data_IF_595071828575
#
_entry.id   IF_595071828575
#
_cell.length_a   1.000
_cell.length_b   1.000
_cell.length_c   1.000
_cell.angle_alpha   90.00
_cell.angle_beta   90.00
_cell.angle_gamma   90.00
#
_symmetry.space_group_name_H-M   'P 1'
#
loop_
_entity.id
_entity.type
_entity.pdbx_description
1 polymer ?
#
# COMPACT_ATOMS: atom_id res chain seq x y z
N UNK A 1 -10.71 -19.36 -1.05
CA UNK A 1 -9.78 -18.48 -1.77
C UNK A 1 -9.27 -17.48 -1.03
N UNK A 2 -7.54 -17.33 -0.89
CA UNK A 2 -6.97 -16.40 -0.12
C UNK A 2 -6.77 -15.59 -1.32
N UNK A 3 -7.18 -14.61 -1.40
CA UNK A 3 -6.83 -13.46 -2.54
C UNK A 3 -5.73 -12.62 -1.96
N UNK A 4 -5.52 -12.48 -0.84
CA UNK A 4 -4.50 -11.49 -0.45
C UNK A 4 -3.34 -12.44 0.58
N UNK A 5 -2.37 -11.88 -0.16
CA UNK A 5 -1.10 -12.45 0.77
C UNK A 5 -0.72 -11.54 2.00
N UNK A 6 -0.40 -11.81 3.00
CA UNK A 6 0.08 -10.62 4.29
C UNK A 6 1.60 -10.93 4.88
N UNK A 7 2.83 -10.33 4.38
CA UNK A 7 3.83 -11.09 4.66
C UNK A 7 4.31 -9.88 5.76
N UNK A 8 4.80 -10.08 7.30
CA UNK A 8 5.76 -9.03 7.81
C UNK A 8 7.27 -9.26 7.51
N UNK A 9 7.56 -8.15 6.75
CA UNK A 9 8.83 -7.78 6.41
C UNK A 9 10.15 -7.98 7.19
N UNK A 10 11.08 -8.73 6.98
CA UNK A 10 12.12 -8.85 7.87
C UNK A 10 13.45 -7.74 7.23
N UNK A 11 13.14 -6.81 6.48
CA UNK A 11 14.04 -6.20 5.71
C UNK A 11 14.85 -5.57 6.84
N UNK A 12 15.98 -4.55 7.53
CA UNK A 12 16.56 -4.17 8.03
C UNK A 12 17.04 -3.10 7.36
N UNK A 13 16.96 -2.91 6.19
CA UNK A 13 17.06 -1.34 5.28
C UNK A 13 16.73 -1.57 4.09
N UNK A 14 16.93 -0.10 3.03
CA UNK A 14 16.03 -0.28 1.96
C UNK A 14 16.76 -1.01 1.13
N UNK A 15 17.16 -1.93 0.72
CA UNK A 15 18.61 -3.03 0.24
C UNK A 15 17.44 -4.25 0.09
N UNK A 16 17.64 -5.13 1.57
CA UNK A 16 16.84 -5.71 1.99
C UNK A 16 15.51 -5.79 1.43
N UNK A 17 14.51 -4.57 1.69
CA UNK A 17 13.07 -4.60 1.68
C UNK A 17 12.93 -4.59 -0.22
N UNK A 18 14.10 -4.08 -1.17
CA UNK A 18 14.01 -3.86 -2.27
C UNK A 18 14.13 -5.61 -2.71
N UNK A 19 14.53 -5.88 -2.17
CA UNK A 19 14.92 -7.43 -2.39
C UNK A 19 13.64 -8.06 -1.87
N UNK A 20 12.95 -8.18 -0.65
CA UNK A 20 11.72 -8.86 -0.36
C UNK A 20 10.53 -8.65 -1.31
N UNK A 21 10.32 -7.23 -1.67
CA UNK A 21 9.30 -6.87 -2.51
C UNK A 21 9.83 -7.18 -4.25
N UNK A 22 11.00 -7.37 -4.59
CA UNK A 22 11.82 -8.23 -6.26
C UNK A 22 10.76 -9.52 -5.85
N UNK A 23 10.95 -10.23 -4.90
CA UNK A 23 10.41 -11.91 -4.39
C UNK A 23 9.01 -12.09 -4.81
N UNK A 24 8.69 -11.31 -4.19
CA UNK A 24 6.63 -11.13 -3.69
C UNK A 24 6.35 -11.18 -4.99
N UNK A 25 6.77 -9.62 -5.91
CA UNK A 25 6.53 -9.55 -7.38
C UNK A 25 6.57 -10.56 -8.28
N UNK A 26 7.39 -11.24 -8.22
CA UNK A 26 7.61 -12.51 -9.37
C UNK A 26 6.96 -13.68 -8.72
N UNK A 27 6.35 -14.18 -7.49
CA UNK A 27 5.31 -15.18 -6.76
C UNK A 27 4.27 -14.31 -7.44
N UNK A 28 3.34 -12.77 -6.85
CA UNK A 28 1.85 -12.45 -7.54
C UNK A 28 2.38 -12.95 -9.52
N UNK A 29 3.39 -12.43 -10.13
CA UNK A 29 3.13 -12.86 -12.06
C UNK A 29 3.56 -14.14 -12.04
N UNK A 30 3.97 -15.11 -11.13
CA UNK A 30 4.01 -16.60 -11.64
C UNK A 30 2.73 -16.73 -11.45
N UNK A 31 1.92 -16.75 -10.26
CA UNK A 31 0.79 -17.48 -9.83
C UNK A 31 -0.85 -16.40 -10.66
N UNK A 32 -0.26 -16.02 -12.17
CA UNK A 32 -1.20 -15.44 -13.34
C UNK A 32 -2.06 -17.07 -13.65
N UNK A 33 -3.10 -16.71 -13.13
CA UNK A 33 -4.58 -18.05 -13.82
C UNK A 33 -4.53 -19.16 -13.06
N UNK A 34 -3.93 -18.73 -12.08
CA UNK A 34 -3.82 -19.76 -10.82
C UNK A 34 -5.35 -19.72 -9.83
N UNK A 35 -5.78 -20.44 -9.64
CA UNK A 35 -7.48 -20.00 -8.74
C UNK A 35 -6.63 -19.75 -7.27
N UNK A 36 -6.01 -20.68 -6.92
CA UNK A 36 -5.57 -20.64 -5.52
C UNK A 36 -4.33 -19.27 -5.24
N UNK A 37 -4.09 -18.60 -6.17
CA UNK A 37 -2.59 -17.55 -6.13
C UNK A 37 -3.46 -16.58 -5.74
N UNK A 38 -2.64 -15.97 -4.68
CA UNK A 38 -2.58 -14.43 -4.25
C UNK A 38 -2.85 -13.54 -5.36
N UNK A 39 -4.14 -12.22 -5.30
CA UNK A 39 -3.78 -11.58 -6.45
C UNK A 39 -3.01 -10.79 -5.94
N UNK A 40 -3.07 -10.26 -4.36
CA UNK A 40 -2.48 -9.07 -4.18
C UNK A 40 -1.65 -9.71 -2.68
N UNK A 41 -0.78 -8.96 -2.63
CA UNK A 41 0.70 -8.95 -1.27
C UNK A 41 0.75 -7.60 -0.57
N UNK A 42 0.43 -7.96 0.71
CA UNK A 42 0.49 -6.48 1.67
C UNK A 42 2.26 -6.37 2.29
N UNK A 43 3.09 -6.50 2.31
CA UNK A 43 4.37 -6.29 3.25
C UNK A 43 4.21 -5.35 3.75
N UNK A 44 3.95 -5.55 5.39
CA UNK A 44 4.14 -4.86 6.49
C UNK A 44 4.97 -4.53 7.07
N UNK A 45 5.82 -3.56 7.01
CA UNK A 45 7.08 -3.15 7.78
C UNK A 45 7.03 -2.40 9.57
N UNK A 46 8.50 -2.81 9.72
CA UNK A 46 8.53 -2.55 11.35
C UNK A 46 8.73 -0.93 10.94
N UNK A 47 8.02 -0.44 12.07
CA UNK A 47 7.99 1.37 12.17
C UNK A 47 9.45 1.63 12.49
N UNK A 48 10.83 0.94 12.88
CA UNK A 48 11.71 1.11 13.34
C UNK A 48 12.54 1.33 12.03
N UNK A 49 12.46 0.58 10.83
CA UNK A 49 13.21 0.92 9.85
C UNK A 49 13.27 2.12 9.46
N UNK A 50 14.46 2.66 9.00
CA UNK A 50 15.11 3.81 8.87
C UNK A 50 14.57 4.38 7.43
N UNK A 51 14.74 3.81 6.61
CA UNK A 51 13.65 4.04 4.96
C UNK A 51 12.22 4.60 5.06
N UNK A 52 11.15 4.12 5.60
CA UNK A 52 10.29 4.15 6.04
C UNK A 52 9.54 4.59 7.50
N UNK A 53 10.41 5.68 8.36
CA UNK A 53 10.10 6.17 9.27
C UNK A 53 8.96 7.23 9.56
N UNK A 54 9.03 8.01 8.21
CA UNK A 54 8.18 8.95 7.99
C UNK A 54 7.49 9.01 6.37
N UNK A 55 6.41 10.14 6.10
CA UNK A 55 5.65 9.44 4.87
C UNK A 55 6.47 10.00 4.12
N UNK A 56 7.38 10.79 3.92
CA UNK A 56 8.26 11.51 3.03
C UNK A 56 8.76 10.59 2.55
N UNK A 57 9.70 10.06 3.78
CA UNK A 57 11.13 8.78 3.21
C UNK A 57 10.25 7.80 2.64
N UNK A 58 9.31 7.05 3.29
CA UNK A 58 9.03 6.23 2.53
C UNK A 58 8.57 6.65 1.20
N UNK A 59 7.81 7.58 0.59
CA UNK A 59 7.32 8.06 -0.72
C UNK A 59 8.98 8.01 -1.68
N UNK A 60 9.66 8.23 -0.83
CA UNK A 60 10.99 8.37 -1.67
C UNK A 60 11.70 7.31 -2.06
N UNK A 61 11.56 5.87 -1.11
CA UNK A 61 11.74 4.98 -1.13
C UNK A 61 11.03 4.12 -2.14
N UNK A 62 9.52 4.53 -2.24
CA UNK A 62 8.48 3.54 -3.41
C UNK A 62 9.62 3.80 -4.84
N UNK A 63 10.01 5.17 -4.80
CA UNK A 63 10.77 5.23 -6.17
C UNK A 63 11.76 4.03 -6.60
N UNK A 64 12.53 4.17 -5.55
CA UNK A 64 13.69 2.90 -5.69
C UNK A 64 12.89 1.25 -5.72
N UNK A 65 11.88 1.39 -4.98
CA UNK A 65 11.10 -0.05 -5.05
C UNK A 65 10.61 -0.63 -6.82
N UNK A 66 9.97 0.68 -7.24
CA UNK A 66 9.62 0.73 -8.52
C UNK A 66 10.54 0.60 -9.79
N UNK A 67 11.56 0.67 -9.39
CA UNK A 67 12.84 0.75 -10.64
C UNK A 67 13.41 -0.30 -10.57
N UNK A 68 13.91 -0.41 -9.19
CA UNK A 68 14.78 -1.86 -8.65
C UNK A 68 13.96 -3.01 -8.55
N UNK A 69 12.82 -3.22 -7.82
CA UNK A 69 12.13 -4.40 -7.85
C UNK A 69 11.23 -4.45 -9.05
N UNK A 70 10.11 -3.69 -9.59
CA UNK A 70 9.58 -4.24 -10.15
C UNK A 70 9.90 -3.87 -11.88
N UNK A 71 10.90 -2.25 -12.30
CA UNK A 71 10.98 -2.31 -13.85
C UNK A 71 12.72 -2.79 -14.23
N UNK A 72 13.36 -3.21 -13.15
CA UNK A 72 14.04 -3.97 -13.39
C UNK A 72 13.95 -5.34 -13.85
N UNK A 73 12.77 -5.91 -13.44
CA UNK A 73 12.06 -7.47 -13.90
C UNK A 73 11.25 -7.28 -15.09
N UNK A 74 10.75 -6.29 -15.69
CA UNK A 74 9.76 -6.56 -16.61
C UNK A 74 8.52 -6.23 -16.05
N UNK A 75 8.03 -5.86 -15.44
CA UNK A 75 6.80 -6.22 -14.39
C UNK A 75 5.93 -4.54 -14.07
N UNK A 76 6.57 -3.46 -14.83
CA UNK A 76 6.12 -2.30 -14.65
C UNK A 76 4.94 -2.16 -15.17
N UNK A 77 4.49 -2.72 -15.97
CA UNK A 77 2.78 -3.11 -16.52
C UNK A 77 1.90 -3.89 -16.38
N UNK A 78 2.57 -4.82 -15.01
CA UNK A 78 1.95 -6.13 -14.43
C UNK A 78 1.62 -5.59 -13.19
N UNK A 79 2.14 -4.89 -12.71
CA UNK A 79 2.23 -4.63 -11.13
C UNK A 79 2.01 -2.99 -10.69
N UNK A 80 0.85 -2.81 -9.90
CA UNK A 80 1.12 -1.43 -9.21
C UNK A 80 1.77 -1.20 -7.65
N UNK A 81 2.45 -0.57 -7.13
CA UNK A 81 2.85 -0.62 -6.12
C UNK A 81 1.96 0.54 -5.42
N UNK A 82 1.28 0.60 -4.25
CA UNK A 82 -0.14 1.49 -3.00
C UNK A 82 0.91 1.51 -1.92
N UNK A 83 1.46 2.48 -1.38
CA UNK A 83 1.62 2.59 -0.13
C UNK A 83 0.88 2.64 1.08
N UNK A 84 0.68 3.02 2.23
CA UNK A 84 -0.09 2.80 3.36
C UNK A 84 1.16 3.18 4.84
N UNK A 85 0.86 4.34 5.43
CA UNK A 85 1.59 4.56 6.41
C UNK A 85 0.94 5.43 7.79
N UNK A 86 1.27 4.88 8.76
CA UNK A 86 0.42 5.91 9.85
C UNK A 86 0.50 7.69 9.94
N UNK A 87 1.54 7.82 9.39
CA UNK A 87 1.45 9.37 8.84
C UNK A 87 1.53 9.79 7.48
N UNK A 88 0.41 8.75 6.24
CA UNK A 88 0.11 8.81 5.40
C UNK A 88 -0.90 10.45 5.05
N UNK A 89 -0.43 10.87 3.88
CA UNK A 89 -1.84 12.38 3.54
C UNK A 89 -1.33 12.33 2.32
N UNK A 90 -2.67 12.40 1.73
CA UNK A 90 -3.18 13.09 0.62
C UNK A 90 -2.52 13.70 -0.34
N UNK A 91 -1.55 14.57 0.37
CA UNK A 91 -0.91 15.56 -0.18
C UNK A 91 0.68 15.32 -0.21
N UNK A 92 1.36 15.15 -1.21
CA UNK A 92 2.75 15.32 -1.12
C UNK A 92 3.75 15.72 -0.48
N UNK A 93 3.02 16.99 0.07
CA UNK A 93 3.97 18.22 1.26
C UNK A 93 2.78 18.16 1.92
N UNK A 94 3.69 17.42 3.41
CA UNK A 94 3.03 17.26 4.57
C UNK A 94 2.35 18.57 5.54
N UNK A 95 2.29 19.71 4.86
CA UNK A 95 2.44 20.74 5.39
C UNK A 95 1.15 21.66 5.38
N UNK A 96 0.02 20.62 4.96
CA UNK A 96 -1.30 20.73 4.94
C UNK A 96 -2.23 20.42 6.82
N UNK A 97 -2.88 20.93 6.85
CA UNK A 97 -3.89 20.78 8.33
C UNK A 97 -4.20 19.48 8.34
N UNK A 98 -4.24 18.72 9.42
CA UNK A 98 -5.02 17.73 9.33
C UNK A 98 -6.35 16.94 8.96
N UNK A 99 -5.99 16.48 8.01
CA UNK A 99 -7.90 15.61 7.09
C UNK A 99 -7.89 14.59 7.50
N UNK A 100 -9.18 14.09 8.11
CA UNK A 100 -9.88 12.43 8.36
C UNK A 100 -9.87 11.72 7.20
N UNK A 101 -9.99 12.56 5.96
CA UNK A 101 -9.97 11.69 4.72
C UNK A 101 -8.38 11.09 4.61
N UNK A 102 -7.53 11.53 5.27
CA UNK A 102 -5.65 10.97 5.08
C UNK A 102 -6.15 9.68 5.71
N UNK A 103 -6.77 9.02 6.73
CA UNK A 103 -7.00 7.89 6.73
C UNK A 103 -7.53 6.65 6.20
N UNK A 104 -7.81 7.29 4.93
CA UNK A 104 -8.42 6.15 3.77
C UNK A 104 -7.03 5.52 3.19
N UNK A 105 -5.91 6.17 3.70
CA UNK A 105 -4.53 5.73 2.87
C UNK A 105 -3.37 5.69 4.22
N UNK A 106 -4.16 5.49 5.14
CA UNK A 106 -3.19 5.42 6.26
C UNK A 106 -3.32 3.83 7.24
N UNK A 107 -2.55 3.33 7.68
CA UNK A 107 -2.54 2.18 8.19
C UNK A 107 -0.97 2.02 9.58
N UNK A 108 -1.57 0.85 10.54
CA UNK A 108 -1.02 1.41 11.92
C UNK A 108 0.45 0.62 11.68
N UNK A 109 1.07 0.44 10.28
CA UNK A 109 2.44 0.11 10.15
C UNK A 109 2.42 0.63 8.83
N UNK A 110 3.71 1.02 8.23
CA UNK A 110 3.70 1.10 6.81
C UNK A 110 3.69 -0.28 6.61
N UNK A 111 3.19 -0.23 5.09
CA UNK A 111 2.71 -1.08 4.27
C UNK A 111 3.18 -0.99 2.77
N UNK A 112 3.92 -1.75 2.14
CA UNK A 112 4.10 -1.54 0.87
C UNK A 112 2.89 -2.71 -0.03
N UNK A 113 2.26 -2.35 -0.84
CA UNK A 113 0.84 -3.20 -1.57
C UNK A 113 1.45 -3.39 -3.02
N UNK A 114 1.33 -4.40 -3.54
CA UNK A 114 1.82 -5.38 -4.53
C UNK A 114 0.21 -5.50 -4.83
N UNK A 115 -0.42 -4.88 -5.99
CA UNK A 115 -1.23 -5.19 -7.09
C UNK A 115 -1.42 -5.78 -8.12
N UNK A 116 -1.71 -6.84 -8.65
CA UNK A 116 -1.63 -7.01 -10.13
C UNK A 116 -2.93 -6.40 -11.39
N UNK A 117 -2.56 -5.39 -11.86
CA UNK A 117 -2.99 -4.14 -12.87
C UNK A 117 -4.42 -4.90 -13.53
N UNK A 118 -3.95 -6.18 -13.63
CA UNK A 118 -5.36 -6.93 -14.50
C UNK A 118 -6.34 -7.34 -13.21
N UNK A 119 -5.91 -7.82 -12.24
CA UNK A 119 -7.11 -7.77 -11.26
C UNK A 119 -7.51 -6.17 -10.44
N UNK A 120 -6.65 -5.15 -10.73
CA UNK A 120 -7.35 -4.19 -10.20
C UNK A 120 -8.47 -3.62 -11.14
N UNK A 121 -8.15 -3.90 -12.66
CA UNK A 121 -8.87 -3.64 -13.64
C UNK A 121 -10.19 -4.11 -13.68
N UNK A 122 -10.17 -6.00 -13.58
CA UNK A 122 -11.17 -6.52 -13.44
C UNK A 122 -12.21 -6.10 -12.33
N UNK A 123 -11.52 -5.54 -10.84
CA UNK A 123 -12.30 -5.60 -10.11
C UNK A 123 -13.16 -3.92 -10.04
N UNK A 124 -12.44 -3.18 -10.68
CA UNK A 124 -12.53 -2.11 -11.34
C UNK A 124 -13.89 -1.92 -12.59
N UNK A 125 -13.94 -2.77 -13.02
CA UNK A 125 -14.78 -3.12 -13.97
C UNK A 125 -16.10 -3.64 -13.83
N UNK A 126 -16.25 -4.29 -12.74
CA UNK A 126 -16.86 -5.28 -11.71
C UNK A 126 -17.90 -4.52 -11.01
N UNK A 127 -17.25 -3.17 -10.50
CA UNK A 127 -17.62 -2.09 -9.35
C UNK A 127 -18.49 -1.20 -10.00
N UNK A 128 -19.90 -0.61 -9.55
CA UNK A 128 -20.45 0.34 -10.23
C UNK A 128 -19.89 1.69 -9.98
N UNK A 129 -19.43 2.96 -10.44
CA UNK A 129 -18.85 3.81 -10.21
C UNK A 129 -17.59 3.88 -9.14
N UNK A 130 -16.44 2.82 -9.82
CA UNK A 130 -15.25 2.82 -9.29
C UNK A 130 -14.49 3.99 -9.21
N UNK A 131 -14.76 4.90 -10.08
CA UNK A 131 -13.70 5.96 -10.02
C UNK A 131 -14.25 7.03 -9.11
N UNK A 132 -15.88 6.87 -8.27
CA UNK A 132 -16.12 7.53 -7.20
C UNK A 132 -15.82 7.23 -5.95
N UNK A 133 -15.06 6.10 -5.83
CA UNK A 133 -14.39 5.21 -4.63
C UNK A 133 -13.83 6.25 -4.05
N UNK A 134 -12.72 6.74 -4.45
CA UNK A 134 -11.85 7.93 -3.60
C UNK A 134 -12.92 9.07 -3.09
N UNK A 135 -13.51 9.59 -3.53
CA UNK A 135 -14.46 10.71 -3.44
C UNK A 135 -15.29 10.64 -2.11
N UNK A 136 -15.98 9.39 -2.41
CA UNK A 136 -16.89 8.60 -1.12
C UNK A 136 -15.99 8.46 -0.15
N UNK A 137 -14.58 7.59 0.11
CA UNK A 137 -14.63 7.58 1.07
C UNK A 137 -13.63 8.74 1.86
N UNK A 138 -12.98 9.27 1.00
CA UNK A 138 -12.97 11.32 1.72
C UNK A 138 -14.32 11.57 2.80
N UNK A 139 -15.37 11.94 1.79
CA UNK A 139 -16.70 12.28 2.29
C UNK A 139 -16.67 11.46 3.61
N UNK A 140 -17.05 10.01 3.35
CA UNK A 140 -17.12 9.64 4.91
C UNK A 140 -16.37 9.83 6.31
N UNK A 141 -15.10 9.71 5.94
CA UNK A 141 -13.91 10.02 6.73
C UNK A 141 -13.84 11.03 7.23
N UNK A 142 -14.45 12.06 6.30
CA UNK A 142 -14.55 13.65 6.93
C UNK A 142 -16.20 13.97 8.01
N UNK A 143 -17.10 13.25 7.32
CA UNK A 143 -18.13 13.11 7.87
C UNK A 143 -17.87 12.26 9.26
N UNK A 144 -16.94 11.32 9.64
CA UNK A 144 -16.39 10.58 11.00
C UNK A 144 -15.59 11.75 12.11
N UNK A 145 -14.84 12.19 11.34
CA UNK A 145 -13.99 13.36 12.29
C UNK A 145 -12.63 13.13 12.44
N UNK A 146 -11.75 13.68 12.79
CA UNK A 146 -10.27 13.05 13.32
C UNK A 146 -10.33 12.45 14.61
N UNK A 147 -11.02 12.80 15.12
CA UNK A 147 -10.71 12.15 16.96
C UNK A 147 -11.31 10.46 16.41
N UNK A 148 -12.20 10.32 15.92
CA UNK A 148 -12.90 8.48 16.37
C UNK A 148 -12.17 7.86 14.60
N UNK A 149 -11.64 8.75 13.86
CA UNK A 149 -10.71 8.09 12.75
C UNK A 149 -9.48 7.72 13.48
N UNK A 150 -8.99 8.49 14.51
CA UNK A 150 -7.30 8.26 14.89
C UNK A 150 -7.69 7.36 16.40
N UNK A 151 -8.73 7.40 16.94
CA UNK A 151 -8.99 6.22 17.80
C UNK A 151 -9.29 4.78 17.14
N UNK A 152 -9.92 4.89 16.33
CA UNK A 152 -9.59 3.60 15.45
C UNK A 152 -8.45 2.99 14.62
N UNK A 153 -7.30 3.90 14.34
CA UNK A 153 -6.48 3.36 14.28
C UNK A 153 -5.72 3.30 15.48
N UNK A 154 -5.34 3.78 16.18
CA UNK A 154 -5.02 3.76 17.64
C UNK A 154 -5.04 2.26 18.19
N UNK A 155 -6.65 2.00 17.99
CA UNK A 155 -7.25 0.42 18.59
C UNK A 155 -6.42 -0.48 17.89
N UNK A 156 -6.15 -0.63 16.75
CA UNK A 156 -5.14 -1.94 15.80
C UNK A 156 -4.20 -2.27 16.26
N UNK A 157 -3.30 -1.23 16.90
CA UNK A 157 -2.10 -1.81 18.01
C UNK A 157 -2.45 -2.35 19.76
N UNK A 158 -3.36 -1.82 19.88
CA UNK A 158 -3.67 -2.75 21.29
C UNK A 158 -3.72 -3.94 21.16
#
# INVERSE_FOLDING_TARGET
>A
EQKLKLVASLAEDAEALTGEVAAEAKILVAGVGEASAAETTLLVLDPALGCCRTWRDFVRLSWQLQDRAIRAQGFEELLQIVLFHPEAVHSAYCDGPEDAADFSIRAPFPVVHLLREMDVMKAVASYPAAEEIPARNKAKLRKQGLSLCQARLDACIE
#
